data_IF_557132513463
#
_entry.id   IF_557132513463
#
_cell.length_a   1.000
_cell.length_b   1.000
_cell.length_c   1.000
_cell.angle_alpha   90.00
_cell.angle_beta   90.00
_cell.angle_gamma   90.00
#
_symmetry.space_group_name_H-M   'P 1'
#
loop_
_entity.id
_entity.type
_entity.pdbx_description
1 polymer ?
#
# COMPACT_ATOMS: atom_id res chain seq x y z
N UNK A 1 14.77 -2.66 -15.18
CA UNK A 1 14.84 -1.63 -13.83
C UNK A 1 14.82 -0.54 -13.36
N UNK A 2 13.85 -0.01 -12.76
CA UNK A 2 13.76 1.02 -12.09
C UNK A 2 14.52 1.93 -11.22
N UNK A 3 14.60 3.29 -11.19
CA UNK A 3 15.64 3.85 -10.03
C UNK A 3 14.59 4.05 -9.02
N UNK A 4 15.29 3.75 -7.69
CA UNK A 4 14.40 3.72 -6.95
C UNK A 4 14.71 4.38 -5.21
N UNK A 5 13.65 4.54 -4.61
CA UNK A 5 13.81 5.06 -3.17
C UNK A 5 13.63 4.09 -1.83
N UNK A 6 14.55 3.49 -1.23
CA UNK A 6 14.36 2.57 -0.14
C UNK A 6 13.74 3.65 0.84
N UNK A 7 12.67 2.87 1.46
CA UNK A 7 12.31 3.59 2.69
C UNK A 7 12.12 2.80 4.33
N UNK A 8 12.96 3.43 5.22
CA UNK A 8 12.98 2.44 6.59
C UNK A 8 12.08 2.82 7.43
N UNK A 9 11.55 1.52 8.17
CA UNK A 9 9.87 2.18 8.77
C UNK A 9 10.51 2.10 10.61
N UNK A 10 10.13 2.84 10.96
CA UNK A 10 10.36 2.92 12.75
C UNK A 10 9.21 3.06 13.20
N UNK A 11 8.14 2.80 12.19
CA UNK A 11 6.92 1.66 13.37
C UNK A 11 6.04 3.15 13.30
N UNK A 12 5.80 4.12 12.53
CA UNK A 12 4.80 5.09 12.36
C UNK A 12 3.36 4.65 11.40
N UNK A 13 2.59 4.89 11.94
CA UNK A 13 0.80 4.38 11.21
C UNK A 13 0.93 4.95 9.99
N UNK A 14 1.66 6.31 9.53
CA UNK A 14 1.54 6.81 8.42
C UNK A 14 2.53 6.41 7.22
N UNK A 15 3.93 5.34 7.32
CA UNK A 15 4.67 5.39 6.89
C UNK A 15 4.54 4.72 5.48
N UNK A 16 3.24 3.88 5.27
CA UNK A 16 2.87 3.34 3.77
C UNK A 16 2.48 4.87 3.50
N UNK A 17 1.92 6.05 3.65
CA UNK A 17 1.97 7.30 3.27
C UNK A 17 2.70 7.54 2.29
N UNK A 18 3.97 7.80 3.04
CA UNK A 18 5.28 8.18 2.33
C UNK A 18 5.23 7.38 1.04
N UNK A 19 5.27 6.07 1.29
CA UNK A 19 5.26 4.91 -0.50
C UNK A 19 4.67 5.06 -0.90
N UNK A 20 3.38 5.44 -1.09
CA UNK A 20 2.67 6.28 -1.62
C UNK A 20 2.42 7.59 -2.33
N UNK A 21 2.99 8.78 -1.66
CA UNK A 21 3.55 9.94 -2.17
C UNK A 21 4.47 9.44 -3.13
N UNK A 22 5.77 8.89 -2.90
CA UNK A 22 7.27 8.65 -3.59
C UNK A 22 6.42 7.73 -5.11
N UNK A 23 5.22 6.69 -4.90
CA UNK A 23 4.78 6.27 -6.27
C UNK A 23 3.87 7.36 -6.85
N UNK A 24 2.94 8.00 -6.45
CA UNK A 24 2.59 9.16 -6.95
C UNK A 24 3.47 10.14 -7.90
N UNK A 25 4.70 10.21 -7.70
CA UNK A 25 5.77 11.41 -8.20
C UNK A 25 6.53 10.02 -9.23
N UNK A 26 5.91 9.15 -9.69
CA UNK A 26 6.04 8.16 -10.26
C UNK A 26 7.64 7.09 -10.21
N UNK A 27 8.01 6.71 -8.91
CA UNK A 27 9.20 6.49 -8.40
C UNK A 27 9.26 5.80 -8.24
N UNK A 28 9.56 4.01 -8.40
CA UNK A 28 9.41 2.99 -7.74
C UNK A 28 10.37 3.21 -6.13
N UNK A 29 9.19 2.78 -5.27
CA UNK A 29 10.05 2.74 -3.62
C UNK A 29 9.71 1.08 -2.92
N UNK A 30 10.75 0.93 -2.21
CA UNK A 30 10.20 -0.29 -0.98
C UNK A 30 10.57 -0.10 0.12
N UNK A 31 10.15 -0.49 0.88
CA UNK A 31 9.77 -0.64 2.68
C UNK A 31 10.23 -1.42 3.42
N UNK A 32 10.94 -1.22 4.21
CA UNK A 32 11.82 -2.46 5.44
C UNK A 32 11.77 -1.99 6.22
N UNK A 33 11.77 -2.36 7.71
CA UNK A 33 12.05 -2.13 8.90
C UNK A 33 13.30 -1.47 9.02
N UNK A 34 12.91 -0.26 9.65
CA UNK A 34 14.70 0.35 9.89
C UNK A 34 15.82 -0.34 10.91
N UNK A 35 15.80 -1.60 10.81
CA UNK A 35 16.50 -2.69 12.21
C UNK A 35 17.57 -2.53 11.36
N UNK A 36 18.99 -2.43 12.52
CA UNK A 36 20.35 -2.37 12.40
C UNK A 36 20.92 -4.11 11.82
N UNK A 37 20.16 -5.18 11.92
CA UNK A 37 20.38 -6.15 11.79
C UNK A 37 19.92 -6.65 10.40
N UNK A 38 18.81 -6.06 9.68
CA UNK A 38 18.60 -6.27 8.22
C UNK A 38 19.56 -5.34 7.08
N UNK A 39 19.67 -3.87 7.21
CA UNK A 39 20.11 -2.96 6.84
C UNK A 39 21.42 -3.07 7.04
N UNK A 40 22.64 -3.76 6.39
CA UNK A 40 23.91 -3.99 6.42
C UNK A 40 24.45 -3.17 5.21
N UNK A 41 25.61 -2.80 5.39
CA UNK A 41 26.36 -2.43 3.61
C UNK A 41 25.86 -3.17 3.04
N UNK A 42 26.27 -4.57 2.96
CA UNK A 42 26.12 -5.45 2.01
C UNK A 42 24.56 -5.29 1.12
N UNK A 43 23.52 -5.50 2.19
CA UNK A 43 22.27 -4.90 1.59
C UNK A 43 21.92 -3.57 0.40
N UNK A 44 22.55 -2.51 0.87
CA UNK A 44 22.71 -1.29 0.63
C UNK A 44 23.50 -1.34 -0.79
N UNK A 45 24.92 -1.98 -0.81
CA UNK A 45 25.50 -2.37 -2.14
C UNK A 45 24.84 -2.89 -2.94
N UNK A 46 24.08 -3.69 -2.23
CA UNK A 46 22.35 -4.72 -3.48
C UNK A 46 21.49 -3.76 -3.62
N UNK A 47 21.08 -2.82 -3.26
CA UNK A 47 20.17 -1.86 -3.55
C UNK A 47 20.64 -0.71 -4.44
N UNK A 48 21.57 -0.65 -4.31
CA UNK A 48 22.68 0.39 -4.98
C UNK A 48 22.19 -0.36 -6.55
N UNK A 49 23.09 -1.87 -6.85
CA UNK A 49 23.27 -2.15 -8.07
C UNK A 49 21.66 -2.49 -8.20
N UNK A 50 20.43 -2.40 -7.57
CA UNK A 50 19.38 -2.34 -8.14
C UNK A 50 18.99 -0.94 -8.34
N UNK A 51 19.33 -0.07 -8.71
CA UNK A 51 19.32 1.38 -8.28
C UNK A 51 18.64 2.12 -7.84
N UNK A 52 18.94 1.87 -6.77
CA UNK A 52 18.50 3.01 -4.79
C UNK A 52 19.74 4.86 -5.73
N UNK A 53 19.01 5.37 -5.34
CA UNK A 53 18.81 6.63 -5.49
C UNK A 53 18.89 7.84 -4.09
N UNK A 54 18.18 7.57 -3.42
CA UNK A 54 17.90 7.65 -1.60
C UNK A 54 17.18 7.27 -1.46
N UNK A 55 16.98 7.55 0.44
CA UNK A 55 16.65 6.96 1.36
C UNK A 55 15.88 7.77 2.24
N UNK A 56 14.82 7.38 2.52
CA UNK A 56 13.61 8.08 3.28
C UNK A 56 13.69 7.37 4.91
N UNK A 57 13.96 8.20 5.91
CA UNK A 57 13.98 7.72 7.35
C UNK A 57 12.10 8.00 7.85
N UNK A 58 11.41 7.43 8.36
CA UNK A 58 10.03 7.39 8.47
C UNK A 58 9.60 7.83 10.04
N UNK A 59 9.00 8.17 10.31
CA UNK A 59 8.51 8.36 11.99
C UNK A 59 8.26 7.83 12.81
N UNK A 60 8.43 7.97 14.18
CA UNK A 60 7.58 6.60 15.26
C UNK A 60 7.05 7.39 16.19
N UNK A 61 6.66 6.69 17.03
CA UNK A 61 5.96 6.81 18.64
C UNK A 61 6.99 7.07 19.44
N UNK A 62 8.25 6.28 19.33
CA UNK A 62 9.69 6.59 20.53
C UNK A 62 10.12 7.59 20.15
N UNK A 63 10.77 8.34 21.74
CA UNK A 63 11.91 8.78 21.55
C UNK A 63 13.08 8.92 21.00
N UNK A 64 13.31 9.72 20.06
CA UNK A 64 15.40 9.19 19.78
C UNK A 64 16.34 9.63 20.63
N UNK A 65 16.08 9.53 21.38
CA UNK A 65 16.87 9.99 22.68
C UNK A 65 17.22 8.61 23.91
N UNK A 66 15.57 7.82 23.84
CA UNK A 66 15.13 6.66 24.50
C UNK A 66 16.65 5.46 24.39
N UNK A 67 16.88 5.10 25.58
CA UNK A 67 17.74 3.96 25.05
C UNK A 67 18.02 3.07 24.14
N UNK A 68 16.46 2.46 24.07
CA UNK A 68 15.78 1.14 23.44
C UNK A 68 14.89 1.72 21.94
N UNK A 69 15.31 3.48 21.85
CA UNK A 69 15.03 3.61 20.41
C UNK A 69 15.81 3.00 19.18
N UNK A 70 14.95 2.67 18.13
CA UNK A 70 15.30 2.42 17.08
C UNK A 70 16.67 2.82 16.57
N UNK A 71 17.42 3.26 16.40
CA UNK A 71 18.95 3.51 15.67
C UNK A 71 19.16 3.38 13.77
N UNK A 72 19.09 4.54 13.09
CA UNK A 72 19.46 4.37 11.76
C UNK A 72 20.12 3.36 12.00
N UNK A 73 20.50 2.57 10.95
CA UNK A 73 21.79 1.55 10.86
C UNK A 73 23.42 2.54 10.36
N UNK A 74 24.25 2.93 10.51
CA UNK A 74 25.42 3.70 10.61
C UNK A 74 25.64 3.90 9.20
N UNK A 75 25.44 2.75 8.29
CA UNK A 75 25.76 2.61 7.03
C UNK A 75 24.82 3.64 5.59
N UNK A 76 23.60 3.70 6.88
CA UNK A 76 22.89 4.61 5.52
C UNK A 76 23.68 6.13 5.66
N UNK A 77 24.16 6.38 6.58
CA UNK A 77 24.67 7.89 6.14
C UNK A 77 26.26 7.57 5.64
N UNK A 78 26.74 6.73 5.28
CA UNK A 78 27.77 6.38 4.59
C UNK A 78 27.86 6.33 3.36
N UNK A 79 26.14 6.15 2.96
CA UNK A 79 26.24 5.45 0.86
C UNK A 79 26.64 6.42 0.11
N UNK A 80 26.57 7.62 0.46
CA UNK A 80 26.80 8.57 -0.21
C UNK A 80 25.16 9.01 -1.37
N UNK A 81 24.39 8.27 -1.17
CA UNK A 81 23.18 9.06 -1.49
C UNK A 81 22.44 10.22 -0.24
N UNK A 82 21.53 10.77 -0.67
CA UNK A 82 20.75 11.51 -0.52
C UNK A 82 19.98 11.15 0.79
N UNK A 83 19.22 11.37 1.48
CA UNK A 83 18.77 11.14 3.38
C UNK A 83 17.95 11.76 3.42
N UNK A 84 16.51 11.73 4.17
CA UNK A 84 15.30 12.78 4.22
C UNK A 84 14.92 11.94 5.43
N UNK A 85 15.17 12.61 6.32
CA UNK A 85 14.46 11.98 8.00
C UNK A 85 13.27 12.77 7.85
N UNK A 86 12.14 11.96 8.28
CA UNK A 86 10.25 13.08 8.61
C UNK A 86 10.34 12.58 9.92
N UNK A 87 10.19 13.26 10.94
CA UNK A 87 9.49 13.38 12.41
C UNK A 87 10.51 12.71 12.96
N UNK A 88 10.46 11.83 13.65
CA UNK A 88 11.00 10.91 14.24
C UNK A 88 12.65 10.65 13.56
N UNK A 89 12.82 10.23 12.21
CA UNK A 89 13.76 9.96 11.12
C UNK A 89 14.72 11.15 11.12
N UNK A 90 13.82 12.61 11.26
CA UNK A 90 14.79 13.53 11.49
C UNK A 90 15.34 13.77 12.52
N UNK A 91 15.33 13.31 14.22
CA UNK A 91 15.37 13.33 15.27
C UNK A 91 16.53 12.21 15.57
N UNK A 92 16.23 10.91 14.53
CA UNK A 92 17.14 9.99 15.19
C UNK A 92 18.48 10.45 14.08
N UNK A 93 18.65 11.00 13.05
CA UNK A 93 19.17 11.60 12.03
C UNK A 93 20.55 12.41 12.82
N UNK A 94 19.44 13.22 13.46
CA UNK A 94 20.32 14.73 14.32
C UNK A 94 21.20 13.96 15.44
N UNK A 95 19.90 13.42 16.02
CA UNK A 95 20.78 12.70 17.66
C UNK A 95 22.22 11.69 17.20
N UNK A 96 22.25 10.62 15.91
CA UNK A 96 23.32 10.24 16.08
C UNK A 96 24.60 10.54 15.05
N UNK A 97 24.48 12.10 14.34
CA UNK A 97 25.22 12.90 14.04
C UNK A 97 25.88 14.03 14.76
N UNK A 98 25.18 14.25 16.00
CA UNK A 98 26.43 14.63 17.43
C UNK A 98 25.35 15.92 17.57
N UNK A 99 23.79 16.25 16.75
CA UNK A 99 23.22 16.75 17.22
C UNK A 99 22.48 16.90 18.77
N UNK A 100 21.62 17.00 19.24
CA UNK A 100 21.14 16.82 20.18
C UNK A 100 19.12 16.94 20.09
N UNK A 101 18.53 15.98 20.37
CA UNK A 101 17.02 15.75 20.69
C UNK A 101 16.93 15.76 22.24
N UNK A 102 15.43 16.73 22.46
CA UNK A 102 15.05 17.11 23.74
C UNK A 102 13.32 16.57 23.85
N UNK A 103 12.63 16.74 25.24
CA UNK A 103 10.91 16.53 25.36
C UNK A 103 11.00 18.02 24.56
N UNK A 104 10.02 18.47 23.67
CA UNK A 104 9.85 20.11 23.97
C UNK A 104 8.70 20.22 24.99
N UNK A 105 8.73 21.55 25.16
CA UNK A 105 8.13 22.25 26.11
C UNK A 105 6.69 22.37 26.04
N UNK A 106 6.45 22.32 24.72
CA UNK A 106 5.02 22.78 24.28
C UNK A 106 5.00 21.48 23.16
N UNK A 107 4.06 19.95 23.18
CA UNK A 107 4.17 19.27 22.29
C UNK A 107 2.96 19.62 20.86
N UNK A 108 3.12 19.58 19.47
CA UNK A 108 2.88 20.20 18.63
C UNK A 108 2.03 18.74 17.67
N UNK A 109 0.85 18.97 17.93
CA UNK A 109 -0.16 17.70 17.27
C UNK A 109 -1.61 19.12 16.37
N UNK A 110 -1.26 18.06 15.01
CA UNK A 110 -2.37 18.92 14.12
C UNK A 110 -1.48 20.01 13.17
N UNK A 111 -2.28 21.15 12.61
CA UNK A 111 -2.29 22.10 11.90
C UNK A 111 -1.12 23.08 12.56
N UNK A 112 -0.29 23.34 11.61
CA UNK A 112 0.79 24.45 11.97
C UNK A 112 0.82 25.17 10.72
N UNK A 113 1.86 26.34 11.28
CA UNK A 113 2.43 27.77 9.93
C UNK A 113 3.64 27.65 10.12
N UNK A 114 4.67 27.09 9.24
CA UNK A 114 5.91 27.01 9.13
C UNK A 114 6.52 27.67 8.54
N UNK A 115 7.86 28.37 9.14
CA UNK A 115 8.12 29.30 8.02
C UNK A 115 9.98 28.74 7.40
N UNK A 116 9.09 28.35 5.95
CA UNK A 116 9.99 27.83 5.50
C UNK A 116 11.54 28.85 4.89
N UNK A 117 12.38 28.48 4.95
CA UNK A 117 13.93 29.26 4.72
C UNK A 117 14.32 28.75 3.47
N UNK A 118 13.54 29.20 2.22
CA UNK A 118 14.11 28.82 0.65
C UNK A 118 15.71 28.98 0.09
N UNK A 119 16.64 28.87 1.40
CA UNK A 119 17.90 28.61 1.06
C UNK A 119 18.38 27.23 0.69
N UNK A 120 17.37 26.47 0.55
CA UNK A 120 18.06 24.88 1.27
C UNK A 120 17.22 24.15 -0.30
N UNK A 121 17.46 23.85 -1.35
CA UNK A 121 17.13 22.66 -2.47
C UNK A 121 15.88 22.62 -2.16
N UNK A 122 15.76 21.66 -1.06
CA UNK A 122 14.56 21.12 -0.08
C UNK A 122 12.92 21.92 -0.87
N UNK A 123 13.10 22.73 0.19
CA UNK A 123 11.90 24.10 0.24
C UNK A 123 12.08 25.09 -1.02
N UNK A 124 13.20 25.13 -1.45
CA UNK A 124 13.62 26.53 -2.93
C UNK A 124 11.98 26.74 -3.29
N UNK A 125 11.37 27.92 -3.07
CA UNK A 125 10.08 27.69 -3.98
C UNK A 125 8.99 26.86 -3.50
N UNK A 126 8.97 26.57 -2.21
CA UNK A 126 7.74 25.49 -2.00
C UNK A 126 7.51 26.62 -0.81
N UNK A 127 6.35 26.97 -1.16
CA UNK A 127 5.39 27.77 0.04
C UNK A 127 3.92 28.27 -0.27
N UNK A 128 3.21 28.51 1.05
CA UNK A 128 1.70 28.32 0.45
C UNK A 128 1.42 29.88 0.44
N UNK A 129 2.05 30.52 1.07
CA UNK A 129 1.45 32.11 1.29
C UNK A 129 3.18 32.66 2.07
N UNK A 130 2.98 33.59 1.16
CA UNK A 130 4.11 35.03 1.60
C UNK A 130 4.04 35.99 2.87
N UNK A 131 4.47 36.40 4.06
CA UNK A 131 3.95 37.14 5.03
C UNK A 131 4.13 38.65 4.16
N UNK A 132 3.82 39.32 5.53
CA UNK A 132 3.87 40.73 4.75
C UNK A 132 5.43 40.93 4.63
N UNK A 133 6.55 40.43 5.78
CA UNK A 133 7.87 40.43 5.82
C UNK A 133 8.65 39.91 4.67
N UNK A 134 7.62 39.25 4.02
CA UNK A 134 8.64 38.64 2.99
C UNK A 134 9.00 37.12 3.05
N UNK A 135 8.27 36.52 4.51
CA UNK A 135 8.94 35.32 4.43
C UNK A 135 8.02 34.32 3.87
N UNK A 136 8.13 33.00 3.36
CA UNK A 136 7.47 31.56 2.83
C UNK A 136 6.96 31.29 3.95
N UNK A 137 5.60 30.95 3.90
CA UNK A 137 5.16 29.77 4.94
C UNK A 137 4.48 28.65 3.83
N UNK A 138 4.60 27.70 5.09
CA UNK A 138 3.86 25.94 5.09
C UNK A 138 2.72 26.31 6.06
N UNK A 139 1.92 25.17 5.08
CA UNK A 139 0.65 25.08 6.35
C UNK A 139 1.11 23.33 6.51
N UNK A 140 1.67 22.41 7.69
CA UNK A 140 1.93 21.41 7.76
C UNK A 140 0.90 20.98 8.90
N UNK A 141 1.55 19.67 8.83
CA UNK A 141 0.80 18.63 10.47
C UNK A 141 2.27 18.09 10.99
N UNK A 142 1.66 18.48 12.26
CA UNK A 142 2.61 18.24 13.03
C UNK A 142 2.52 17.24 14.11
N UNK A 143 2.86 16.35 14.57
CA UNK A 143 2.42 15.12 15.32
C UNK A 143 4.09 14.74 15.89
N UNK A 144 4.44 15.40 16.97
CA UNK A 144 5.40 15.28 17.92
C UNK A 144 5.90 15.69 19.39
N UNK A 145 6.46 15.24 19.87
CA UNK A 145 6.45 15.86 21.43
C UNK A 145 8.18 15.76 21.99
N UNK A 146 8.95 15.54 20.92
CA UNK A 146 10.53 15.80 21.46
C UNK A 146 10.67 16.73 19.96
N UNK A 147 11.64 17.68 19.73
CA UNK A 147 12.66 18.37 18.66
C UNK A 147 13.64 18.45 19.23
N UNK A 148 14.21 18.51 17.86
CA UNK A 148 15.99 19.27 17.90
C UNK A 148 16.37 20.52 18.58
N UNK A 149 17.23 20.46 19.25
CA UNK A 149 17.50 21.53 19.91
C UNK A 149 18.78 22.22 19.82
N UNK A 150 19.84 21.03 19.46
CA UNK A 150 21.16 21.71 18.98
C UNK A 150 21.45 20.81 17.81
N UNK A 151 21.46 21.57 16.62
CA UNK A 151 21.95 20.86 15.10
C UNK A 151 23.73 19.80 15.10
N UNK A 152 23.24 19.14 14.22
CA UNK A 152 24.84 18.65 13.99
C UNK A 152 25.53 19.41 13.40
N UNK A 153 27.00 18.94 13.53
CA UNK A 153 27.85 19.39 12.55
C UNK A 153 27.78 19.80 11.28
N UNK A 154 27.65 20.77 10.57
CA UNK A 154 27.42 21.19 8.92
C UNK A 154 26.26 21.71 8.25
N UNK A 155 25.01 21.11 9.75
CA UNK A 155 23.89 21.84 9.39
C UNK A 155 23.17 22.81 9.55
N UNK A 156 22.07 23.01 8.96
CA UNK A 156 21.51 24.78 8.88
C UNK A 156 20.19 24.54 9.22
N UNK A 157 19.45 25.68 9.87
CA UNK A 157 18.26 25.63 9.70
C UNK A 157 17.39 26.10 8.58
N UNK A 158 16.59 25.11 7.94
CA UNK A 158 15.61 25.04 7.18
C UNK A 158 14.20 25.44 6.94
N UNK A 159 13.80 25.12 8.52
CA UNK A 159 12.56 25.56 8.43
C UNK A 159 12.35 25.65 9.94
N UNK A 160 11.22 26.56 10.52
CA UNK A 160 11.18 26.36 12.29
C UNK A 160 9.28 27.07 12.28
N UNK A 161 9.09 26.81 13.46
CA UNK A 161 7.91 27.41 14.10
C UNK A 161 8.41 28.18 15.03
N UNK A 162 7.44 29.05 15.57
CA UNK A 162 7.63 29.89 17.09
C UNK A 162 8.28 28.77 18.75
N UNK A 163 7.14 27.72 18.49
CA UNK A 163 7.84 26.78 19.49
C UNK A 163 8.74 25.60 18.70
N UNK A 164 9.03 25.60 17.81
CA UNK A 164 10.26 24.52 17.21
C UNK A 164 10.94 25.32 16.53
N UNK A 165 12.10 25.58 17.06
CA UNK A 165 12.82 26.87 16.17
C UNK A 165 13.80 25.87 15.07
N UNK A 166 14.04 24.46 15.09
CA UNK A 166 14.54 23.64 14.38
C UNK A 166 13.38 22.60 14.03
N UNK A 167 12.47 22.91 13.06
CA UNK A 167 11.55 22.24 12.52
C UNK A 167 12.11 21.38 11.32
N UNK A 168 13.23 21.65 10.35
CA UNK A 168 13.34 21.30 9.61
C UNK A 168 15.39 21.92 9.44
N UNK A 169 15.91 20.76 9.05
CA UNK A 169 17.13 20.78 8.84
C UNK A 169 17.96 20.28 8.07
N UNK A 170 18.88 21.00 7.15
CA UNK A 170 19.52 20.79 5.79
C UNK A 170 21.54 20.50 6.12
N UNK A 171 21.93 19.36 5.59
CA UNK A 171 23.15 19.80 5.05
C UNK A 171 23.73 19.31 3.42
N UNK A 172 23.38 20.38 2.67
CA UNK A 172 23.29 20.30 1.42
C UNK A 172 24.73 19.77 1.00
N UNK A 173 25.29 19.60 1.01
CA UNK A 173 26.91 18.80 0.77
C UNK A 173 26.64 17.28 0.70
N UNK A 174 26.31 16.84 1.76
CA UNK A 174 25.91 15.58 1.84
C UNK A 174 24.60 14.94 1.38
N UNK A 175 23.40 16.11 0.74
CA UNK A 175 22.22 15.25 0.51
C UNK A 175 21.31 15.36 1.80
N UNK A 176 21.68 15.51 2.96
CA UNK A 176 20.77 15.38 3.75
C UNK A 176 19.89 16.17 4.84
N UNK A 177 18.49 15.95 4.54
CA UNK A 177 17.49 17.08 5.19
C UNK A 177 16.78 16.23 5.89
N UNK A 178 16.10 16.84 6.57
CA UNK A 178 15.17 16.25 7.92
C UNK A 178 14.20 17.51 8.13
N UNK A 179 12.89 17.29 8.33
CA UNK A 179 11.66 17.66 8.61
C UNK A 179 10.43 17.18 9.78
N UNK A 180 9.94 18.30 10.76
CA UNK A 180 9.36 17.40 11.94
C UNK A 180 7.99 17.37 11.55
N UNK A 181 7.40 17.91 10.39
CA UNK A 181 5.96 17.97 9.70
C UNK A 181 6.06 17.16 9.42
N UNK A 182 4.64 15.90 8.51
CA UNK A 182 4.87 14.94 7.98
C UNK A 182 4.16 15.23 6.98
N UNK A 183 5.35 15.53 5.62
CA UNK A 183 4.89 15.67 4.32
C UNK A 183 4.21 14.89 3.57
N UNK A 184 3.68 13.49 4.14
CA UNK A 184 3.02 12.22 3.64
C UNK A 184 1.54 12.67 3.83
N UNK A 185 1.16 13.26 4.80
CA UNK A 185 -0.18 13.51 4.78
C UNK A 185 -0.92 14.49 4.32
N UNK A 186 -2.24 14.54 3.62
CA UNK A 186 -3.04 15.42 3.49
C UNK A 186 -3.37 16.90 3.60
N UNK A 187 -3.32 17.28 4.97
CA UNK A 187 -3.02 18.05 5.57
C UNK A 187 -1.62 18.81 5.65
N UNK A 188 -0.82 18.62 5.04
CA UNK A 188 0.57 19.31 4.75
C UNK A 188 0.41 19.77 3.00
N UNK A 189 0.01 20.62 2.78
CA UNK A 189 -0.50 21.07 1.64
C UNK A 189 0.35 21.08 0.41
N UNK A 190 1.91 21.30 0.49
CA UNK A 190 2.82 21.43 -0.25
C UNK A 190 3.69 20.12 0.03
N UNK A 191 3.03 18.67 0.88
CA UNK A 191 3.62 17.85 1.11
C UNK A 191 3.85 17.04 -0.42
N UNK A 192 3.00 16.75 -1.47
CA UNK A 192 3.80 15.97 -2.75
C UNK A 192 4.92 16.84 -3.04
N UNK A 193 4.91 18.11 -3.19
CA UNK A 193 5.32 18.86 -3.79
C UNK A 193 6.95 19.05 -3.25
N UNK A 194 7.36 19.10 -1.67
CA UNK A 194 8.28 18.43 -0.79
C UNK A 194 8.90 17.14 -1.53
N UNK A 195 8.37 16.35 -1.63
CA UNK A 195 8.49 14.79 -2.14
C UNK A 195 8.95 14.69 -3.11
N UNK A 196 7.87 15.16 -4.04
CA UNK A 196 8.52 15.38 -5.64
C UNK A 196 9.83 15.86 -5.56
N UNK A 197 10.26 16.94 -5.10
CA UNK A 197 11.40 17.60 -4.88
C UNK A 197 13.05 17.09 -4.50
N UNK A 198 12.54 16.07 -3.19
CA UNK A 198 13.40 15.03 -2.72
C UNK A 198 13.73 14.06 -3.51
N UNK A 199 12.65 13.69 -4.55
CA UNK A 199 12.59 12.50 -5.28
C UNK A 199 13.12 12.15 -6.72
N UNK A 200 12.55 13.40 -7.42
CA UNK A 200 12.88 13.61 -8.50
C UNK A 200 14.16 14.53 -8.77
N UNK A 201 13.95 15.74 -7.98
CA UNK A 201 15.18 16.88 -7.62
C UNK A 201 16.10 16.27 -7.00
N UNK A 202 16.53 16.19 -6.22
CA UNK A 202 17.57 15.49 -5.41
C UNK A 202 18.62 14.15 -5.66
N UNK A 203 17.99 13.46 -5.34
CA UNK A 203 17.63 11.85 -5.94
C UNK A 203 18.11 11.88 -7.52
N UNK A 204 17.22 12.73 -8.15
CA UNK A 204 17.42 12.90 -9.57
C UNK A 204 16.84 11.30 -10.40
N UNK A 205 15.41 10.88 -9.76
CA UNK A 205 15.14 9.77 -9.87
C UNK A 205 14.77 10.22 -11.50
N UNK A 206 13.99 8.75 -12.57
CA UNK A 206 13.64 9.53 -13.67
C UNK A 206 12.19 9.52 -13.93
N UNK A 207 11.22 9.07 -12.87
CA UNK A 207 9.66 8.72 -12.60
C UNK A 207 9.52 7.88 -13.76
N UNK A 208 9.98 7.10 -13.65
CA UNK A 208 9.62 5.54 -14.84
C UNK A 208 8.65 4.64 -14.38
N UNK A 209 8.27 4.52 -13.17
CA UNK A 209 7.60 3.64 -12.26
C UNK A 209 6.12 4.39 -13.32
N UNK A 210 5.41 3.48 -13.96
CA UNK A 210 4.23 4.15 -14.43
C UNK A 210 3.60 2.59 -15.37
N UNK A 211 2.13 2.68 -15.17
CA UNK A 211 1.33 1.48 -14.96
C UNK A 211 1.66 0.59 -16.69
N UNK A 212 1.69 1.66 -17.86
CA UNK A 212 2.17 0.85 -19.31
C UNK A 212 3.60 0.10 -19.04
N UNK A 213 4.63 0.48 -18.81
CA UNK A 213 5.96 -0.09 -18.09
C UNK A 213 5.94 -1.09 -17.32
N UNK A 214 5.21 -0.99 -16.14
CA UNK A 214 4.72 -2.13 -15.53
C UNK A 214 4.09 -3.52 -16.06
N UNK A 215 3.26 -3.13 -16.97
CA UNK A 215 2.35 -4.23 -17.55
C UNK A 215 3.26 -5.13 -18.62
N UNK A 216 4.05 -4.84 -19.17
CA UNK A 216 4.85 -5.36 -20.09
C UNK A 216 6.12 -6.12 -18.81
N UNK A 217 6.58 -5.79 -18.78
CA UNK A 217 7.58 -5.86 -17.04
C UNK A 217 6.78 -7.40 -16.49
N UNK A 218 5.22 -7.19 -16.17
CA UNK A 218 4.66 -8.22 -15.02
C UNK A 218 4.42 -9.22 -16.03
N UNK A 219 3.98 -9.23 -17.58
CA UNK A 219 3.88 -9.86 -18.30
C UNK A 219 5.21 -10.81 -18.70
N UNK A 220 6.34 -10.32 -18.86
CA UNK A 220 7.53 -10.69 -19.17
C UNK A 220 7.69 -11.77 -17.86
N UNK A 221 7.54 -11.54 -16.97
CA UNK A 221 7.85 -11.99 -15.60
C UNK A 221 7.19 -13.23 -15.62
N UNK A 222 5.66 -13.57 -15.74
CA UNK A 222 4.88 -14.51 -15.43
C UNK A 222 4.97 -15.13 -16.38
N UNK A 223 5.51 -14.90 -17.94
CA UNK A 223 5.95 -15.91 -18.92
C UNK A 223 7.18 -16.78 -18.54
N UNK A 224 7.99 -15.92 -17.97
CA UNK A 224 9.43 -16.63 -17.63
C UNK A 224 9.12 -17.72 -16.32
N UNK A 225 8.23 -17.42 -15.48
CA UNK A 225 7.98 -18.38 -14.10
C UNK A 225 7.00 -19.46 -14.45
N UNK A 226 6.34 -19.08 -15.08
CA UNK A 226 5.58 -20.20 -15.77
C UNK A 226 5.63 -20.96 -16.56
N UNK A 227 6.06 -20.52 -17.64
CA UNK A 227 6.51 -21.52 -18.77
C UNK A 227 5.17 -22.12 -19.53
N UNK A 228 5.57 -23.38 -19.63
CA UNK A 228 4.44 -24.22 -20.54
C UNK A 228 3.45 -24.73 -19.33
N UNK A 229 3.71 -24.42 -17.72
CA UNK A 229 2.69 -25.08 -16.43
C UNK A 229 1.10 -24.51 -16.54
N UNK A 230 0.16 -24.70 -16.18
CA UNK A 230 -0.67 -24.37 -16.20
C UNK A 230 -1.15 -23.82 -14.76
N UNK A 231 -1.86 -22.86 -14.50
CA UNK A 231 -2.27 -21.85 -13.53
C UNK A 231 -3.48 -21.72 -13.14
N UNK A 232 -4.17 -21.96 -12.17
CA UNK A 232 -5.04 -22.28 -11.63
C UNK A 232 -5.33 -20.11 -10.42
N UNK A 233 -6.44 -19.79 -10.69
CA UNK A 233 -6.84 -18.18 -10.55
C UNK A 233 -7.83 -18.52 -9.37
N UNK A 234 -8.26 -18.45 -8.11
CA UNK A 234 -9.19 -18.09 -7.53
C UNK A 234 -9.83 -16.67 -8.04
N UNK A 235 -10.95 -16.76 -8.88
CA UNK A 235 -11.61 -15.26 -8.88
C UNK A 235 -13.02 -14.78 -8.12
N UNK A 236 -12.58 -14.05 -7.33
CA UNK A 236 -13.80 -13.57 -6.15
C UNK A 236 -14.47 -12.69 -6.56
N UNK A 237 -14.46 -11.89 -8.00
CA UNK A 237 -15.06 -10.33 -8.14
C UNK A 237 -14.58 -9.49 -7.44
N UNK A 238 -13.41 -9.64 -6.71
CA UNK A 238 -12.69 -8.65 -5.89
C UNK A 238 -11.87 -7.67 -7.16
N UNK A 239 -11.84 -6.24 -7.15
CA UNK A 239 -10.57 -5.53 -7.73
C UNK A 239 -9.34 -6.61 -8.39
N UNK A 240 -8.81 -6.89 -6.71
CA UNK A 240 -7.45 -7.67 -6.95
C UNK A 240 -7.72 -8.81 -8.14
N UNK A 241 -8.49 -9.69 -7.41
CA UNK A 241 -8.34 -11.37 -8.06
C UNK A 241 -8.48 -11.02 -9.88
N UNK A 242 -9.61 -9.97 -9.93
CA UNK A 242 -9.63 -9.26 -11.38
C UNK A 242 -9.05 -9.12 -12.26
N UNK A 243 -8.01 -7.95 -11.70
CA UNK A 243 -6.17 -7.55 -12.22
C UNK A 243 -6.11 -8.72 -12.05
N UNK A 244 -4.95 -9.31 -11.17
CA UNK A 244 -4.80 -10.34 -11.44
C UNK A 244 -4.85 -11.46 -13.15
N UNK A 245 -6.00 -11.95 -12.73
CA UNK A 245 -6.78 -12.56 -14.02
C UNK A 245 -6.67 -12.05 -15.55
N UNK A 246 -6.90 -10.70 -15.67
CA UNK A 246 -6.72 -10.15 -16.86
C UNK A 246 -4.94 -9.87 -16.97
N UNK A 247 -4.56 -9.82 -16.03
CA UNK A 247 -2.96 -9.56 -16.44
C UNK A 247 -2.06 -10.61 -16.90
N UNK A 248 -2.56 -12.60 -15.82
CA UNK A 248 -2.29 -13.38 -16.57
C UNK A 248 -2.50 -14.02 -17.06
N UNK A 249 -4.31 -13.75 -18.00
CA UNK A 249 -4.46 -14.40 -18.88
C UNK A 249 -3.34 -13.38 -20.10
N UNK A 250 -3.52 -12.18 -19.97
CA UNK A 250 -2.51 -11.92 -21.46
C UNK A 250 -1.02 -11.88 -21.46
N UNK A 251 -0.64 -12.51 -20.54
CA UNK A 251 0.63 -13.09 -20.62
C UNK A 251 0.48 -14.44 -20.65
N UNK A 252 0.08 -15.43 -20.59
CA UNK A 252 -0.25 -16.79 -20.82
C UNK A 252 -1.37 -17.73 -21.65
N UNK A 253 -2.78 -16.91 -21.58
CA UNK A 253 -3.54 -17.18 -22.37
C UNK A 253 -4.25 -18.10 -21.62
N UNK A 254 -4.80 -19.75 -22.62
CA UNK A 254 -5.39 -20.91 -22.10
C UNK A 254 -4.46 -21.33 -21.15
N UNK A 255 -3.29 -21.46 -20.83
CA UNK A 255 -2.62 -21.99 -19.30
C UNK A 255 -3.36 -21.48 -18.09
N UNK A 256 -4.05 -20.28 -17.92
CA UNK A 256 -4.74 -19.57 -17.08
C UNK A 256 -6.25 -20.90 -16.99
N UNK A 257 -6.61 -20.89 -15.66
CA UNK A 257 -7.97 -21.32 -15.43
C UNK A 257 -8.40 -20.43 -14.26
N UNK A 258 -9.40 -19.97 -14.05
CA UNK A 258 -9.95 -19.12 -13.19
C UNK A 258 -11.18 -20.29 -12.50
N UNK A 259 -10.93 -19.94 -11.14
CA UNK A 259 -12.20 -21.13 -10.75
C UNK A 259 -13.28 -19.77 -9.78
N UNK A 260 -14.08 -19.67 -10.00
CA UNK A 260 -15.27 -18.21 -9.33
C UNK A 260 -16.25 -19.19 -8.87
N UNK A 261 -16.44 -19.01 -7.60
CA UNK A 261 -17.22 -19.78 -7.07
C UNK A 261 -18.20 -19.12 -6.39
N UNK A 262 -19.62 -18.97 -6.50
CA UNK A 262 -20.99 -18.74 -6.42
C UNK A 262 -21.66 -19.27 -4.63
N UNK A 263 -21.27 -18.86 -3.80
CA UNK A 263 -21.73 -19.05 -2.13
C UNK A 263 -22.53 -18.34 -2.14
N UNK A 264 -23.77 -17.65 -2.78
CA UNK A 264 -25.16 -17.09 -2.38
C UNK A 264 -25.05 -16.15 -2.00
N UNK A 265 -24.09 -15.28 -1.70
CA UNK A 265 -23.72 -13.92 -0.69
C UNK A 265 -22.75 -13.24 -1.47
N UNK A 266 -23.06 -13.18 -2.83
CA UNK A 266 -22.74 -11.89 -3.84
C UNK A 266 -23.80 -10.90 -4.17
N UNK A 267 -23.23 -9.82 -4.22
CA UNK A 267 -24.20 -8.65 -4.83
C UNK A 267 -24.72 -9.33 -5.90
N UNK A 268 -26.11 -8.38 -6.40
CA UNK A 268 -26.88 -8.57 -7.61
C UNK A 268 -26.18 -8.51 -8.96
N UNK A 269 -26.53 -9.51 -9.31
CA UNK A 269 -25.82 -9.77 -10.72
C UNK A 269 -24.32 -10.23 -10.45
N UNK A 270 -23.70 -10.19 -9.50
CA UNK A 270 -22.36 -10.14 -9.80
C UNK A 270 -21.71 -11.27 -10.12
N UNK A 271 -22.38 -12.57 -9.95
CA UNK A 271 -21.84 -13.61 -11.15
C UNK A 271 -22.21 -13.40 -12.52
N UNK A 272 -23.58 -12.88 -12.73
CA UNK A 272 -23.88 -12.71 -14.21
C UNK A 272 -22.26 -11.73 -15.18
N UNK A 273 -22.01 -10.44 -14.41
CA UNK A 273 -20.97 -9.79 -14.49
C UNK A 273 -19.46 -10.03 -14.70
N UNK A 274 -19.37 -11.15 -13.59
CA UNK A 274 -17.92 -11.43 -13.64
C UNK A 274 -18.04 -12.73 -14.85
N UNK A 275 -18.81 -13.57 -15.12
CA UNK A 275 -19.10 -14.69 -16.48
C UNK A 275 -18.77 -13.98 -17.39
N UNK A 276 -19.42 -12.77 -17.59
CA UNK A 276 -19.79 -12.07 -19.41
C UNK A 276 -18.31 -11.18 -19.61
N UNK A 277 -17.59 -10.53 -18.38
CA UNK A 277 -16.66 -9.97 -18.23
C UNK A 277 -15.69 -10.88 -18.92
N UNK A 278 -15.66 -12.25 -18.02
CA UNK A 278 -14.12 -12.42 -18.25
C UNK A 278 -14.10 -13.81 -19.08
N UNK A 279 -15.37 -14.52 -18.87
CA UNK A 279 -15.66 -15.67 -19.97
C UNK A 279 -15.76 -15.02 -21.41
N UNK A 280 -17.04 -14.31 -21.56
CA UNK A 280 -17.46 -13.86 -22.80
C UNK A 280 -16.40 -12.65 -23.46
N UNK A 281 -16.46 -12.06 -22.89
CA UNK A 281 -15.77 -10.32 -23.46
C UNK A 281 -14.09 -10.91 -23.36
N UNK A 282 -13.41 -11.04 -22.41
CA UNK A 282 -11.98 -11.52 -22.46
C UNK A 282 -11.61 -12.71 -22.92
N UNK A 283 -12.25 -14.04 -23.06
CA UNK A 283 -12.24 -15.27 -23.31
C UNK A 283 -11.21 -15.50 -22.66
N UNK A 284 -11.37 -15.36 -21.31
CA UNK A 284 -10.48 -16.00 -20.03
C UNK A 284 -11.58 -17.69 -19.75
N UNK A 285 -10.86 -18.82 -19.66
CA UNK A 285 -10.99 -20.08 -19.03
C UNK A 285 -11.84 -20.23 -17.75
N UNK A 286 -12.82 -19.47 -17.52
CA UNK A 286 -13.64 -19.51 -16.06
C UNK A 286 -14.67 -20.67 -15.86
N UNK A 287 -14.40 -21.53 -14.74
CA UNK A 287 -15.28 -22.41 -13.61
C UNK A 287 -16.18 -21.97 -12.89
N UNK A 288 -17.25 -22.05 -13.32
CA UNK A 288 -18.11 -21.17 -12.55
C UNK A 288 -18.92 -22.90 -11.43
N UNK A 289 -18.68 -22.32 -10.17
CA UNK A 289 -19.24 -23.45 -8.89
C UNK A 289 -20.35 -22.95 -8.34
N UNK A 290 -21.52 -23.22 -8.44
CA UNK A 290 -22.47 -22.91 -7.81
C UNK A 290 -22.73 -23.84 -6.83
N UNK A 291 -22.06 -22.91 -5.00
CA UNK A 291 -21.72 -23.53 -3.84
C UNK A 291 -22.88 -23.33 -2.90
N UNK A 292 -23.62 -22.49 -3.61
CA UNK A 292 -24.99 -21.30 -2.59
C UNK A 292 -25.29 -22.88 -1.41
N UNK A 293 -25.53 -24.14 -1.94
CA UNK A 293 -26.27 -24.80 -0.81
C UNK A 293 -25.21 -25.38 0.25
N UNK A 294 -24.15 -25.58 -0.05
CA UNK A 294 -23.05 -25.93 0.28
C UNK A 294 -22.79 -24.80 1.52
N UNK A 295 -22.61 -23.34 1.51
CA UNK A 295 -21.94 -22.28 2.23
C UNK A 295 -23.54 -22.16 3.10
N UNK A 296 -24.65 -22.44 2.60
CA UNK A 296 -25.48 -21.84 3.16
C UNK A 296 -26.29 -22.75 4.56
N UNK A 297 -26.41 -23.97 4.48
CA UNK A 297 -26.36 -25.07 5.00
C UNK A 297 -25.28 -25.03 6.54
N UNK A 298 -23.85 -24.86 6.44
CA UNK A 298 -22.59 -24.77 7.12
C UNK A 298 -23.14 -23.70 7.98
N UNK A 299 -23.63 -22.08 6.81
CA UNK A 299 -23.95 -20.77 7.78
C UNK A 299 -25.83 -21.29 8.92
N UNK A 300 -26.51 -21.93 8.78
CA UNK A 300 -27.59 -22.51 9.45
C UNK A 300 -27.38 -22.13 11.08
N UNK A 301 -28.19 -21.03 10.91
CA UNK A 301 -28.27 -20.61 13.04
C UNK A 301 -26.83 -19.69 12.96
N UNK A 302 -26.01 -20.10 12.63
CA UNK A 302 -24.64 -18.76 13.15
C UNK A 302 -25.11 -17.69 12.92
N UNK A 303 -25.09 -16.78 13.56
CA UNK A 303 -25.49 -15.35 13.78
C UNK A 303 -24.00 -14.80 14.46
N UNK A 304 -23.10 -15.30 14.99
CA UNK A 304 -21.37 -14.46 15.30
C UNK A 304 -21.34 -14.19 14.03
N UNK A 305 -20.49 -13.04 13.77
CA UNK A 305 -19.76 -12.42 12.50
C UNK A 305 -18.38 -12.92 12.41
N UNK A 306 -17.66 -12.97 13.28
CA UNK A 306 -16.90 -14.03 13.38
C UNK A 306 -16.13 -15.40 12.87
N UNK A 307 -17.98 -15.65 13.56
CA UNK A 307 -17.70 -17.10 12.90
C UNK A 307 -18.20 -17.59 11.31
N UNK A 308 -19.28 -16.69 11.40
CA UNK A 308 -19.58 -17.00 9.70
C UNK A 308 -18.30 -16.51 9.03
N UNK A 309 -17.57 -15.45 9.22
CA UNK A 309 -16.44 -15.36 8.28
C UNK A 309 -15.39 -16.72 8.04
N UNK A 310 -15.15 -17.41 9.70
CA UNK A 310 -14.30 -18.68 9.34
C UNK A 310 -15.16 -19.71 8.90
N UNK A 311 -16.32 -20.02 8.81
CA UNK A 311 -17.05 -20.46 7.89
C UNK A 311 -17.04 -20.60 6.49
N UNK A 312 -17.40 -19.29 5.80
CA UNK A 312 -16.99 -19.34 4.26
C UNK A 312 -15.92 -19.13 4.65
N UNK A 313 -14.87 -18.56 4.41
CA UNK A 313 -13.31 -19.05 4.70
C UNK A 313 -12.84 -20.30 4.09
N UNK A 314 -13.26 -21.27 5.49
CA UNK A 314 -12.89 -22.44 4.92
C UNK A 314 -13.75 -22.99 3.78
N UNK A 315 -15.00 -22.77 3.75
CA UNK A 315 -15.75 -23.54 2.83
C UNK A 315 -15.48 -22.99 1.32
N UNK A 316 -14.95 -21.73 1.27
CA UNK A 316 -14.05 -21.14 0.22
C UNK A 316 -12.78 -22.16 -0.18
N UNK A 317 -12.03 -22.45 0.94
CA UNK A 317 -10.84 -23.21 0.46
C UNK A 317 -11.38 -24.66 -0.26
N UNK A 318 -12.27 -25.20 0.57
CA UNK A 318 -12.85 -26.60 -0.11
C UNK A 318 -13.51 -26.66 -1.13
N UNK A 319 -14.38 -25.71 -1.82
CA UNK A 319 -14.57 -25.94 -2.46
C UNK A 319 -13.43 -25.78 -3.68
N UNK A 320 -12.67 -24.67 -3.35
CA UNK A 320 -11.02 -24.24 -4.48
C UNK A 320 -10.48 -25.55 -4.61
N UNK A 321 -10.48 -25.84 -3.74
CA UNK A 321 -9.64 -27.51 -3.80
C UNK A 321 -9.88 -28.47 -4.64
N UNK A 322 -11.60 -28.84 -4.25
CA UNK A 322 -12.06 -29.50 -5.09
C UNK A 322 -11.99 -29.42 -6.33
N UNK A 323 -12.21 -27.98 -6.93
CA UNK A 323 -12.11 -27.78 -8.84
C UNK A 323 -10.72 -27.46 -9.22
N UNK A 324 -9.91 -27.36 -8.02
CA UNK A 324 -8.53 -27.60 -8.40
C UNK A 324 -7.87 -28.43 -8.57
N UNK A 325 -8.19 -29.42 -8.18
CA UNK A 325 -7.89 -30.74 -8.19
C UNK A 325 -8.42 -31.92 -9.56
N UNK A 326 -9.31 -31.56 -10.06
CA UNK A 326 -9.53 -31.76 -11.38
C UNK A 326 -9.28 -31.04 -12.46
N UNK A 327 -8.19 -29.76 -12.83
CA UNK A 327 -7.27 -29.46 -13.61
C UNK A 327 -5.59 -29.77 -13.55
N UNK A 328 -6.33 -30.71 -14.56
CA UNK A 328 -4.55 -31.38 -15.18
C UNK A 328 -3.44 -30.54 -15.18
N UNK A 329 -2.35 -30.71 -14.59
CA UNK A 329 -0.98 -29.94 -14.99
C UNK A 329 -0.95 -28.31 -14.65
N UNK A 330 -2.13 -28.41 -13.80
CA UNK A 330 -1.77 -27.46 -12.43
C UNK A 330 -0.69 -27.30 -11.53
N UNK A 331 -0.06 -26.27 -11.93
CA UNK A 331 1.49 -26.29 -11.00
C UNK A 331 1.77 -24.78 -10.19
N UNK A 332 1.13 -23.78 -10.61
CA UNK A 332 0.36 -22.56 -9.86
C UNK A 332 -0.32 -22.22 -9.61
N UNK A 333 -0.67 -21.60 -8.41
CA UNK A 333 -1.89 -21.03 -7.71
C UNK A 333 -1.60 -19.34 -7.88
N UNK A 334 -2.53 -18.86 -8.88
CA UNK A 334 -2.31 -17.06 -8.66
C UNK A 334 -2.68 -16.63 -7.07
N UNK A 335 -2.49 -15.42 -7.09
CA UNK A 335 -3.04 -14.76 -5.95
C UNK A 335 -3.02 -13.28 -6.59
N UNK A 336 -4.22 -12.48 -5.75
CA UNK A 336 -4.53 -11.17 -5.85
C UNK A 336 -3.68 -10.36 -4.73
N UNK A 337 -2.60 -10.69 -4.69
CA UNK A 337 -1.92 -10.07 -3.19
C UNK A 337 -1.05 -8.97 -3.45
N UNK A 338 -1.51 -7.92 -2.74
CA UNK A 338 -0.94 -6.42 -3.02
C UNK A 338 -0.23 -5.67 -2.08
N UNK A 339 1.02 -4.71 -1.95
CA UNK A 339 1.96 -4.56 -1.63
C UNK A 339 1.42 -4.32 -0.02
N UNK A 340 0.27 -3.52 0.65
CA UNK A 340 -0.11 -3.87 1.23
C UNK A 340 -0.18 -4.57 2.37
N UNK A 341 -0.70 -5.77 2.01
CA UNK A 341 -0.74 -7.55 2.75
C UNK A 341 0.35 -7.80 2.59
N UNK A 342 1.70 -7.52 1.89
CA UNK A 342 2.95 -7.91 1.98
C UNK A 342 3.66 -7.16 3.40
N UNK A 343 3.38 -5.70 3.55
CA UNK A 343 3.97 -5.10 4.97
C UNK A 343 3.21 -5.80 5.76
N UNK A 344 1.95 -5.93 6.03
CA UNK A 344 1.20 -6.17 6.97
C UNK A 344 1.46 -7.60 7.26
N UNK A 345 1.83 -8.74 6.74
CA UNK A 345 2.15 -10.03 7.03
C UNK A 345 3.79 -9.96 7.73
N UNK A 346 4.62 -9.03 7.27
CA UNK A 346 5.57 -9.06 7.72
C UNK A 346 5.46 -8.17 8.81
N UNK A 347 5.31 -6.98 9.31
CA UNK A 347 4.93 -7.39 10.56
C UNK A 347 4.73 -7.66 11.66
N UNK A 348 3.18 -8.36 11.71
CA UNK A 348 3.31 -9.84 11.83
C UNK A 348 4.50 -10.79 12.59
N UNK A 349 5.34 -10.78 11.18
CA UNK A 349 6.18 -12.12 11.96
C UNK A 349 7.38 -11.28 12.44
N UNK A 350 7.39 -10.12 12.66
CA UNK A 350 8.28 -9.65 13.66
C UNK A 350 7.58 -9.11 15.12
N UNK A 351 6.45 -9.68 15.77
CA UNK A 351 6.11 -8.97 16.45
C UNK A 351 5.29 -7.90 17.22
N UNK A 352 5.72 -6.96 16.12
CA UNK A 352 5.32 -5.34 16.21
C UNK A 352 4.06 -5.20 15.71
N UNK A 353 3.42 -5.99 15.08
CA UNK A 353 1.98 -5.57 14.68
C UNK A 353 1.13 -6.59 15.36
N UNK A 354 -0.25 -6.15 15.46
CA UNK A 354 -1.17 -7.46 16.51
C UNK A 354 -1.79 -7.84 14.53
N UNK A 355 -1.74 -9.18 14.32
CA UNK A 355 -2.50 -9.64 13.33
C UNK A 355 -3.82 -9.79 12.95
N UNK A 356 -4.36 -8.47 12.62
CA UNK A 356 -5.55 -8.11 12.75
C UNK A 356 -6.19 -8.76 11.48
N UNK A 357 -5.76 -9.75 10.22
CA UNK A 357 -6.19 -10.06 9.86
C UNK A 357 -5.70 -11.25 9.36
N UNK A 358 -6.96 -12.33 9.47
CA UNK A 358 -7.20 -13.70 8.78
C UNK A 358 -7.88 -13.45 7.41
N UNK A 359 -7.88 -12.30 6.94
CA UNK A 359 -8.82 -11.85 5.84
C UNK A 359 -8.08 -12.54 4.05
N UNK A 360 -6.88 -12.15 3.80
CA UNK A 360 -6.17 -12.16 2.95
C UNK A 360 -5.34 -13.79 3.33
N UNK A 361 -5.47 -14.61 2.60
CA UNK A 361 -5.20 -16.00 2.61
C UNK A 361 -3.42 -16.10 2.40
N UNK A 362 -2.89 -15.04 2.25
CA UNK A 362 -1.10 -15.18 2.44
C UNK A 362 -1.05 -16.45 3.42
N UNK A 363 -0.74 -17.94 2.75
CA UNK A 363 -0.63 -18.78 3.73
C UNK A 363 -1.48 -19.82 4.11
N UNK A 364 -3.34 -19.13 3.95
CA UNK A 364 -4.14 -20.21 4.23
C UNK A 364 -4.59 -21.59 3.44
N UNK A 365 -3.95 -22.09 2.31
CA UNK A 365 -4.19 -23.05 1.59
C UNK A 365 -3.56 -23.99 1.93
N UNK A 366 -3.68 -25.02 2.06
CA UNK A 366 -3.23 -26.42 2.56
C UNK A 366 -2.21 -26.90 1.32
N UNK A 367 -0.64 -27.34 2.20
CA UNK A 367 0.00 -27.49 1.26
C UNK A 367 -0.27 -29.07 0.93
N UNK A 368 -1.30 -29.23 0.90
CA UNK A 368 -1.84 -30.59 0.09
C UNK A 368 -1.94 -29.92 -1.13
N UNK A 369 -2.10 -29.20 -1.58
CA UNK A 369 -1.98 -28.81 -3.21
C UNK A 369 -0.50 -28.65 -4.03
N UNK A 370 0.50 -28.89 -3.24
CA UNK A 370 1.53 -28.82 -3.95
C UNK A 370 2.11 -27.73 -4.98
N UNK A 371 1.01 -26.88 -5.06
CA UNK A 371 0.93 -25.30 -5.98
C UNK A 371 2.29 -24.59 -5.64
N UNK A 372 2.88 -23.94 -6.58
CA UNK A 372 3.91 -23.07 -6.16
C UNK A 372 3.25 -21.50 -6.45
N UNK A 373 3.35 -20.04 -5.78
CA UNK A 373 2.85 -19.22 -5.88
C UNK A 373 3.11 -18.22 -7.14
N UNK A 374 2.13 -17.55 -7.55
CA UNK A 374 1.68 -16.74 -8.76
C UNK A 374 1.26 -15.51 -8.11
N UNK A 375 2.25 -14.10 -7.73
CA UNK A 375 1.51 -13.11 -7.13
C UNK A 375 2.26 -11.74 -8.24
N UNK A 376 1.48 -11.78 -8.97
CA UNK A 376 1.65 -10.59 -9.76
C UNK A 376 1.50 -9.16 -9.90
N UNK A 377 0.78 -9.26 -8.48
CA UNK A 377 0.66 -7.72 -8.18
C UNK A 377 0.79 -7.32 -6.47
N UNK A 378 2.22 -7.89 -6.38
CA UNK A 378 2.56 -7.89 -5.28
C UNK A 378 3.52 -6.67 -4.77
N UNK A 379 4.10 -6.00 -6.01
CA UNK A 379 4.72 -4.77 -5.73
C UNK A 379 3.37 -3.55 -5.81
N UNK A 380 2.37 -3.48 -6.15
CA UNK A 380 1.58 -2.43 -6.60
C UNK A 380 0.67 -2.36 -5.29
N UNK A 381 0.37 -0.92 -4.79
CA UNK A 381 -0.78 -0.42 -3.95
C UNK A 381 -2.25 0.09 -4.93
N UNK A 382 -3.23 -0.61 -4.09
CA UNK A 382 -4.28 -0.52 -4.62
C UNK A 382 -4.98 0.57 -5.48
N UNK A 383 -4.17 1.68 -5.26
CA UNK A 383 -4.70 2.30 -6.64
C UNK A 383 -3.85 2.02 -8.05
N UNK A 384 -2.67 1.80 -7.85
CA UNK A 384 -1.59 1.11 -8.69
C UNK A 384 -2.27 0.04 -9.58
N UNK A 385 -3.24 -0.55 -8.74
CA UNK A 385 -3.87 -2.05 -9.00
C UNK A 385 -5.24 -1.20 -10.29
N UNK A 386 -5.77 -0.84 -9.45
CA UNK A 386 -7.08 0.42 -10.43
C UNK A 386 -6.55 0.96 -11.35
N UNK A 387 -5.45 1.56 -11.78
CA UNK A 387 -4.89 2.14 -12.89
C UNK A 387 -4.09 0.71 -14.13
N UNK A 388 -3.70 -0.01 -13.31
CA UNK A 388 -3.28 -1.13 -14.05
C UNK A 388 -4.38 -1.85 -14.54
N UNK A 389 -5.64 -2.12 -13.79
CA UNK A 389 -6.92 -2.62 -14.21
C UNK A 389 -7.27 -2.16 -15.71
N UNK A 390 -7.71 -0.68 -14.99
CA UNK A 390 -8.06 0.15 -16.64
C UNK A 390 -6.85 0.05 -18.00
N UNK A 391 -5.71 0.04 -17.61
CA UNK A 391 -4.62 -0.13 -18.83
C UNK A 391 -4.59 -1.70 -19.12
N UNK A 392 -5.30 -3.00 -18.86
CA UNK A 392 -5.41 -3.86 -19.07
C UNK A 392 -7.54 -4.22 -19.81
N UNK A 393 -7.93 -3.37 -19.77
CA UNK A 393 -9.50 -3.39 -20.70
C UNK A 393 -10.50 -3.68 -19.57
N UNK A 394 -10.35 -3.77 -18.37
CA UNK A 394 -11.55 -3.77 -17.39
C UNK A 394 -12.19 -2.76 -17.63
N UNK A 395 -13.42 -3.20 -17.42
CA UNK A 395 -14.71 -2.02 -17.02
C UNK A 395 -14.61 -1.06 -15.81
N UNK A 396 -14.36 0.01 -15.69
CA UNK A 396 -14.18 0.96 -14.98
C UNK A 396 -15.28 0.98 -13.54
N UNK A 397 -16.40 0.20 -14.03
CA UNK A 397 -17.24 -0.06 -13.00
C UNK A 397 -16.77 -1.17 -12.20
N UNK A 398 -16.04 -2.33 -12.74
CA UNK A 398 -15.41 -3.09 -11.56
C UNK A 398 -14.36 -2.76 -11.33
N UNK A 399 -13.32 -1.96 -11.71
CA UNK A 399 -12.12 -1.19 -10.98
C UNK A 399 -12.72 -0.53 -9.84
N UNK A 400 -13.29 0.17 -10.02
CA UNK A 400 -14.12 1.42 -9.05
C UNK A 400 -14.71 1.21 -8.37
N UNK A 401 -15.52 0.13 -8.53
CA UNK A 401 -16.47 -0.43 -7.28
C UNK A 401 -16.36 -0.53 -5.70
N UNK A 402 -16.93 0.08 -5.34
CA UNK A 402 -17.34 -0.01 -4.05
C UNK A 402 -16.93 -0.90 -3.11
N UNK A 403 -16.08 -1.24 -2.19
CA UNK A 403 -15.64 -1.99 -1.12
C UNK A 403 -16.86 -2.92 -0.78
N UNK A 404 -16.11 -4.16 -0.88
CA UNK A 404 -17.31 -5.46 -0.50
C UNK A 404 -16.12 -6.32 0.04
N UNK A 405 -16.70 -6.73 1.25
CA UNK A 405 -16.17 -7.78 2.25
C UNK A 405 -15.98 -9.67 1.63
N UNK A 406 -14.70 -10.24 1.51
CA UNK A 406 -14.48 -11.48 1.28
C UNK A 406 -15.69 -12.12 1.56
N UNK A 407 -16.29 -12.75 2.75
CA UNK A 407 -17.46 -13.01 3.16
C UNK A 407 -19.10 -12.62 2.48
N UNK A 408 -18.76 -11.72 1.55
CA UNK A 408 -19.80 -11.11 1.36
C UNK A 408 -20.97 -10.40 1.92
N UNK A 409 -22.50 -10.69 1.57
CA UNK A 409 -23.50 -10.64 2.73
C UNK A 409 -23.42 -11.03 3.32
N UNK A 410 -22.99 -11.81 3.79
CA UNK A 410 -22.84 -13.12 5.01
C UNK A 410 -23.04 -12.19 6.27
N UNK A 411 -21.47 -11.44 6.61
CA UNK A 411 -21.05 -10.68 7.60
C UNK A 411 -22.00 -9.39 7.98
N UNK A 412 -23.08 -8.80 6.57
CA UNK A 412 -23.61 -7.46 7.05
C UNK A 412 -24.91 -8.06 7.46
N UNK A 413 -25.67 -9.40 7.29
CA UNK A 413 -26.54 -9.80 8.14
C UNK A 413 -26.27 -9.99 9.00
N UNK A 414 -27.49 -8.89 10.23
CA UNK A 414 -27.64 -9.29 11.63
C UNK A 414 -28.00 -10.16 11.65
N UNK A 415 -27.96 -11.22 12.75
CA UNK A 415 -28.19 -12.82 13.32
C UNK A 415 -27.89 -13.70 12.34
N UNK A 416 -28.46 -14.93 12.36
CA UNK A 416 -28.84 -15.72 11.41
C UNK A 416 -28.82 -15.63 9.65
N UNK A 417 -27.79 -16.06 8.79
CA UNK A 417 -27.79 -16.07 7.53
C UNK A 417 -29.18 -16.66 7.10
N UNK A 418 -30.06 -16.34 6.21
CA UNK A 418 -30.71 -16.95 5.60
C UNK A 418 -31.17 -16.08 4.17
N UNK A 419 -32.05 -17.44 2.81
CA UNK A 419 -31.99 -17.02 1.24
C UNK A 419 -32.74 -15.64 1.60
N UNK A 420 -33.51 -15.48 2.50
CA UNK A 420 -34.31 -14.34 2.17
C UNK A 420 -34.19 -13.14 2.78
N UNK A 421 -33.52 -13.15 3.58
CA UNK A 421 -32.28 -11.59 4.25
C UNK A 421 -31.25 -11.38 3.24
N UNK A 422 -30.64 -12.79 2.72
CA UNK A 422 -29.51 -12.37 1.72
C UNK A 422 -30.27 -11.47 0.53
N UNK A 423 -31.59 -12.05 0.13
CA UNK A 423 -32.04 -11.38 -1.31
C UNK A 423 -32.50 -10.15 -0.98
N UNK A 424 -33.28 -9.62 0.68
CA UNK A 424 -33.64 -8.36 0.67
C UNK A 424 -31.99 -7.69 0.80
N UNK A 425 -31.16 -7.91 1.64
CA UNK A 425 -30.31 -7.11 1.15
C UNK A 425 -29.16 -6.90 0.27
N UNK A 426 -29.32 -7.45 -0.31
CA UNK A 426 -28.63 -7.41 -2.09
C UNK A 426 -29.52 -6.39 -2.48
N UNK A 427 -31.08 -6.43 -2.78
CA UNK A 427 -31.52 -5.25 -3.46
C UNK A 427 -30.98 -4.01 -2.38
N UNK A 428 -31.30 -3.85 -1.61
CA UNK A 428 -30.52 -2.84 -0.56
C UNK A 428 -29.45 -2.23 -0.49
N UNK A 429 -28.59 -3.13 -1.32
CA UNK A 429 -27.03 -3.00 -1.09
C UNK A 429 -26.98 -1.92 -2.55
N UNK A 430 -27.70 -2.39 -3.98
CA UNK A 430 -28.12 -2.27 -4.83
C UNK A 430 -28.58 -0.81 -4.99
N UNK A 431 -29.55 -0.74 -4.54
CA UNK A 431 -30.27 0.33 -4.60
C UNK A 431 -28.87 1.76 -3.67
N UNK A 432 -28.68 1.26 -2.71
CA UNK A 432 -27.71 2.45 -2.02
C UNK A 432 -26.35 2.43 -2.67
N UNK A 433 -25.72 1.33 -3.80
CA UNK A 433 -25.02 1.66 -4.44
C UNK A 433 -24.98 2.94 -5.45
N UNK A 434 -26.33 2.70 -6.02
CA UNK A 434 -27.07 3.56 -7.18
C UNK A 434 -27.00 4.84 -6.70
N UNK A 435 -27.58 5.04 -5.54
CA UNK A 435 -27.76 6.66 -5.09
C UNK A 435 -26.69 6.99 -4.78
N UNK A 436 -25.56 6.25 -4.21
CA UNK A 436 -23.90 6.65 -4.30
C UNK A 436 -23.67 7.59 -5.16
N UNK A 437 -23.62 6.69 -6.28
CA UNK A 437 -23.05 6.40 -7.82
C UNK A 437 -24.11 8.11 -8.16
N UNK A 438 -25.44 8.29 -7.91
CA UNK A 438 -25.59 9.39 -8.77
C UNK A 438 -26.09 10.58 -7.75
N UNK A 439 -25.13 10.65 -6.41
CA UNK A 439 -24.61 11.41 -5.40
C UNK A 439 -23.61 12.14 -5.66
N UNK A 440 -23.45 13.61 -6.29
CA UNK A 440 -22.47 14.30 -6.78
C UNK A 440 -22.21 15.33 -5.43
N UNK A 441 -20.83 15.38 -5.17
CA UNK A 441 -19.98 16.46 -4.39
C UNK A 441 -20.03 17.45 -4.47
N UNK A 442 -20.30 18.61 -4.00
CA UNK A 442 -20.91 19.96 -5.02
C UNK A 442 -19.23 20.57 -4.73
N UNK A 443 -18.18 20.19 -3.69
CA UNK A 443 -17.46 20.79 -4.25
C UNK A 443 -15.97 20.09 -5.65
N UNK A 444 -16.04 18.51 -5.50
CA UNK A 444 -15.57 18.22 -6.17
C UNK A 444 -15.87 17.74 -7.77
N UNK A 445 -17.41 18.25 -7.83
CA UNK A 445 -18.16 17.82 -8.87
C UNK A 445 -18.14 16.32 -8.85
N UNK A 446 -17.73 15.11 -8.28
CA UNK A 446 -17.21 14.09 -8.44
C UNK A 446 -18.48 12.84 -7.55
N UNK A 447 -18.59 12.26 -8.62
CA UNK A 447 -19.36 10.95 -7.64
C UNK A 447 -18.85 10.05 -6.45
N UNK A 448 -19.23 9.59 -5.46
CA UNK A 448 -18.92 9.19 -4.63
C UNK A 448 -19.06 7.65 -4.73
#
# INVERSE_FOLDING_TARGET
MHERILILDYGSQVTQLIARRVREAGVYCELHAGDPSHITEDFLQQQKSLGLKGIILSGSHLSAYDADAPKVPHAVFEQGLPVLGICYGMQAMAQQLGGKVTAAAHREFGYAEERAQGHTKLLAGIEDFVTKQGHGMLKVWMSHGDQVTKLPDRFVVMASTPSCPIAGMADEDRGFYGVQFHPEVTHTVQGQAILDRFVLGICRCRGDWTMPSYVDEAIAKVREQVGTDAVILGLSGGVDSSVAAALIHRAIGDQLTCVFVDHGLLRLNEAEQVMSTFGEHMGVKVIHVDATHDFMSKLDGVTDPEAKRKIIGKEFVEVFQREAGKIDNAKWLAQGTIYPDVIESAGAKTGKAMAIKSHHNVGGLPETLNLKLLEPLRELFKDEVRKLGIALGLPPEMVYRHPFPGPGLGVRILGAVNKPFADWLRQADAIFIEELRNTVDAESGKSW
#
